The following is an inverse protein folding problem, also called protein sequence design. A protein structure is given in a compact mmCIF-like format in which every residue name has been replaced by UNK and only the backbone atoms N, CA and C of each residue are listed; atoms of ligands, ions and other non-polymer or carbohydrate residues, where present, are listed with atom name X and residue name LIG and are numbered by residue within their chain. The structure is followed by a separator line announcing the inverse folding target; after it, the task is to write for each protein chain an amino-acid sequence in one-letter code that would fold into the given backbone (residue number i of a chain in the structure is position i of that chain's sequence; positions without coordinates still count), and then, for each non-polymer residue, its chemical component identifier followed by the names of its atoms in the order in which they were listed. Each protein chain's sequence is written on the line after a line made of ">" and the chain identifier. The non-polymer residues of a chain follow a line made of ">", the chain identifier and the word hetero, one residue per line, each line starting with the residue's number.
data_IF_045959497195
#
_entry.id   IF_045959497195
#
_cell.length_a   1.000
_cell.length_b   1.000
_cell.length_c   1.000
_cell.angle_alpha   90.00
_cell.angle_beta   90.00
_cell.angle_gamma   90.00
#
_symmetry.space_group_name_H-M   'P 1'
#
loop_
_entity.id
_entity.type
_entity.pdbx_description
1 polymer ?
#
# COMPACT_ATOMS: atom_id res chain seq x y z
N UNK A 1 0.09 -20.32 4.61
CA UNK A 1 0.29 -19.45 3.26
C UNK A 1 1.57 -19.07 3.28
N UNK A 2 1.57 -17.75 4.46
CA UNK A 2 3.27 -16.78 3.89
C UNK A 2 4.69 -17.98 4.87
N UNK A 3 3.86 -18.33 5.77
CA UNK A 3 5.14 -19.46 6.89
C UNK A 3 5.63 -18.22 7.74
N UNK A 4 5.48 -17.48 7.80
CA UNK A 4 6.66 -15.73 8.39
C UNK A 4 6.53 -15.96 9.50
N UNK A 5 7.44 -15.12 10.30
CA UNK A 5 7.64 -15.09 12.30
C UNK A 5 6.69 -13.78 12.61
N UNK A 6 6.96 -12.81 11.68
CA UNK A 6 6.65 -11.64 11.60
C UNK A 6 6.06 -11.04 10.73
N UNK A 7 5.45 -10.23 10.40
CA UNK A 7 4.36 -9.12 9.28
C UNK A 7 3.98 -8.12 9.92
N UNK A 8 4.37 -7.10 8.75
CA UNK A 8 3.89 -5.54 9.42
C UNK A 8 2.78 -5.18 7.76
N UNK A 9 1.96 -4.40 8.31
CA UNK A 9 0.89 -3.69 7.36
C UNK A 9 0.63 -2.54 7.74
N UNK A 10 0.64 -1.62 6.97
CA UNK A 10 -0.03 -0.91 7.23
C UNK A 10 -1.39 -0.28 6.48
N UNK A 11 -2.53 -0.20 7.17
CA UNK A 11 -4.35 -0.50 7.25
C UNK A 11 -4.71 0.94 6.49
N UNK A 12 -3.74 2.03 6.12
CA UNK A 12 -4.32 3.05 5.45
C UNK A 12 -4.04 3.47 4.04
N UNK A 13 -3.73 1.97 3.60
CA UNK A 13 -3.23 1.54 1.87
C UNK A 13 -4.18 0.83 1.34
N UNK A 14 -3.75 -0.30 0.95
CA UNK A 14 -4.76 -1.25 0.06
C UNK A 14 -6.14 -1.47 1.17
N UNK A 15 -5.97 -1.24 2.26
CA UNK A 15 -6.87 -1.84 3.18
C UNK A 15 -8.13 -0.74 3.23
N UNK A 16 -7.83 1.09 2.91
CA UNK A 16 -8.36 2.00 3.20
C UNK A 16 -9.09 2.25 4.47
N UNK A 17 -8.42 2.21 5.44
CA UNK A 17 -8.47 2.86 6.61
C UNK A 17 -7.94 3.77 6.94
N UNK A 18 -8.12 4.08 8.03
CA UNK A 18 -7.73 5.80 8.97
C UNK A 18 -6.30 5.79 8.73
N UNK A 19 -5.75 7.12 8.28
CA UNK A 19 -4.49 7.35 8.80
C UNK A 19 -3.67 7.39 9.90
N UNK A 20 -2.35 6.53 10.22
CA UNK A 20 -1.69 6.29 11.29
C UNK A 20 -2.31 4.95 11.50
N UNK A 21 -3.07 3.90 11.07
CA UNK A 21 -2.75 2.76 11.25
C UNK A 21 -2.60 1.31 10.49
N UNK A 22 -2.13 0.58 11.40
CA UNK A 22 -1.29 -0.76 10.77
C UNK A 22 -1.61 -1.53 11.77
N UNK A 23 -0.74 -2.93 11.75
CA UNK A 23 -1.12 -3.84 11.97
C UNK A 23 0.75 -4.23 12.16
N UNK A 24 1.15 -5.17 13.53
CA UNK A 24 2.62 -6.13 13.55
C UNK A 24 1.73 -7.60 13.93
N UNK A 25 1.94 -8.49 13.10
CA UNK A 25 1.92 -9.68 13.77
C UNK A 25 3.44 -10.48 13.58
N UNK A 26 2.77 -11.27 15.09
CA UNK A 26 4.17 -11.86 15.81
C UNK A 26 3.67 -13.23 15.92
N UNK A 27 4.54 -14.47 15.60
CA UNK A 27 3.93 -15.63 15.52
C UNK A 27 4.13 -16.09 17.08
N UNK A 28 2.86 -17.00 17.61
CA UNK A 28 2.47 -17.21 18.49
C UNK A 28 3.67 -17.65 19.50
N UNK A 29 4.59 -18.66 19.40
CA UNK A 29 5.74 -19.49 20.00
C UNK A 29 6.80 -18.31 20.03
N UNK A 30 6.61 -17.23 19.42
CA UNK A 30 7.58 -16.42 19.21
C UNK A 30 7.43 -15.06 20.66
N UNK A 31 6.16 -14.53 20.58
CA UNK A 31 5.61 -13.36 20.78
C UNK A 31 6.61 -13.17 22.45
N UNK A 32 6.90 -14.12 23.15
CA UNK A 32 7.36 -14.80 24.55
C UNK A 32 9.02 -13.41 24.78
N UNK A 33 9.84 -13.73 23.05
CA UNK A 33 10.96 -13.49 22.81
C UNK A 33 11.60 -11.55 22.85
N UNK A 34 9.62 -11.60 22.20
CA UNK A 34 9.84 -10.03 21.98
C UNK A 34 9.45 -8.99 22.90
N UNK A 35 10.10 -7.82 23.59
CA UNK A 35 9.70 -6.87 24.25
C UNK A 35 8.86 -5.45 23.64
N UNK A 36 7.96 -4.97 24.34
CA UNK A 36 7.27 -3.71 23.64
C UNK A 36 8.74 -2.32 23.74
N UNK A 37 8.65 -1.75 22.66
CA UNK A 37 9.60 -0.56 22.63
C UNK A 37 8.91 0.30 23.01
N UNK A 38 8.03 0.56 22.98
CA UNK A 38 6.52 1.40 23.90
C UNK A 38 6.19 1.06 25.05
N UNK A 39 6.04 1.44 25.77
CA UNK A 39 5.38 1.10 26.58
C UNK A 39 5.19 2.07 27.88
N UNK A 40 3.41 2.69 28.57
CA UNK A 40 3.45 3.05 29.59
C UNK A 40 2.37 2.99 30.63
N UNK A 41 2.78 1.45 30.50
CA UNK A 41 1.53 0.69 31.93
C UNK A 41 1.76 -0.14 31.93
N UNK A 42 1.29 -1.46 32.61
CA UNK A 42 2.13 -2.31 33.18
C UNK A 42 2.41 -3.50 31.79
N UNK A 43 4.05 -3.81 31.81
CA UNK A 43 4.93 -5.00 31.05
C UNK A 43 4.51 -6.09 32.24
N UNK A 44 4.19 -7.29 31.67
CA UNK A 44 4.33 -8.46 32.48
C UNK A 44 3.71 -8.20 33.86
N UNK A 45 2.55 -8.10 33.85
CA UNK A 45 1.85 -7.16 35.37
C UNK A 45 2.39 -6.82 36.30
N UNK A 46 3.30 -5.78 35.91
CA UNK A 46 4.19 -4.71 36.69
C UNK A 46 3.78 -3.20 35.84
N UNK A 47 3.47 -2.23 36.45
CA UNK A 47 3.32 -0.66 36.27
C UNK A 47 3.86 -0.21 37.30
N UNK A 48 3.92 1.37 36.91
CA UNK A 48 4.40 2.46 38.14
C UNK A 48 3.90 2.72 39.37
N UNK A 49 2.76 1.68 39.58
CA UNK A 49 2.73 1.57 40.80
C UNK A 49 2.40 0.10 41.24
N UNK A 50 3.42 -0.71 41.30
CA UNK A 50 3.69 -1.79 41.62
C UNK A 50 3.02 -3.07 40.28
N UNK A 51 2.64 -4.33 41.40
CA UNK A 51 2.03 -5.67 40.78
C UNK A 51 0.59 -4.96 40.06
N UNK A 52 0.19 -5.40 39.42
CA UNK A 52 -1.14 -5.95 38.62
C UNK A 52 -1.50 -7.38 38.96
N UNK A 53 -2.10 -7.47 39.52
CA UNK A 53 -3.06 -8.78 39.74
C UNK A 53 -3.94 -9.11 38.61
N UNK A 54 -3.49 -8.63 37.14
CA UNK A 54 -4.01 -9.28 35.54
C UNK A 54 -3.39 -10.23 35.05
N UNK A 55 -3.70 -11.19 35.76
CA UNK A 55 -3.19 -12.82 35.18
C UNK A 55 -3.81 -12.74 33.52
N UNK A 56 -4.88 -12.16 32.73
CA UNK A 56 -4.97 -12.23 31.87
C UNK A 56 -3.95 -11.22 30.97
N UNK A 57 -4.24 -9.55 31.51
CA UNK A 57 -3.30 -9.12 30.45
C UNK A 57 -1.73 -9.21 30.53
N UNK A 58 -1.29 -9.56 29.55
CA UNK A 58 0.18 -10.24 29.24
C UNK A 58 0.22 -11.58 28.87
N UNK A 59 -0.90 -12.67 27.80
CA UNK A 59 -0.98 -13.72 27.59
C UNK A 59 -1.43 -13.67 26.15
N UNK A 60 -1.68 -12.60 25.64
CA UNK A 60 -2.13 -12.19 24.13
C UNK A 60 -1.26 -10.78 24.18
N UNK A 61 -1.74 -10.33 22.50
CA UNK A 61 -1.02 -9.54 21.95
C UNK A 61 -1.23 -7.82 22.47
N UNK A 62 -2.15 -7.77 23.29
CA UNK A 62 -2.49 -6.94 24.15
C UNK A 62 -1.56 -6.13 25.05
N UNK A 63 -0.27 -6.89 25.22
CA UNK A 63 0.67 -6.60 25.98
C UNK A 63 1.41 -5.43 25.54
N UNK A 64 1.63 -4.99 23.68
CA UNK A 64 2.47 -4.92 23.04
C UNK A 64 1.60 -3.78 23.11
N UNK A 65 0.33 -3.26 23.12
CA UNK A 65 -0.78 -2.20 22.75
C UNK A 65 -0.71 -1.23 24.09
N UNK A 66 0.52 -1.60 25.10
CA UNK A 66 0.28 -0.22 26.47
C UNK A 66 1.03 0.76 25.82
N UNK A 67 0.45 1.49 25.16
CA UNK A 67 1.34 2.80 24.76
C UNK A 67 0.37 4.23 25.01
N UNK A 68 -0.02 4.52 26.10
CA UNK A 68 -1.39 5.36 26.29
C UNK A 68 -2.19 5.53 25.40
N UNK A 69 -2.64 6.90 25.52
CA UNK A 69 -3.77 7.36 25.00
C UNK A 69 -3.00 7.63 23.25
N UNK A 70 -4.17 6.81 22.51
CA UNK A 70 -3.93 6.49 21.05
C UNK A 70 -5.23 6.84 20.39
N UNK A 71 -5.35 7.22 19.10
CA UNK A 71 -5.92 7.59 18.33
C UNK A 71 -6.98 6.25 17.94
N UNK A 72 -8.23 5.97 19.19
CA UNK A 72 -9.03 4.75 18.92
C UNK A 72 -9.90 4.96 17.97
N UNK A 73 -10.60 6.43 17.62
CA UNK A 73 -11.10 6.58 16.18
C UNK A 73 -10.46 6.12 15.00
N UNK A 74 -9.23 6.39 14.78
CA UNK A 74 -8.73 5.62 13.61
C UNK A 74 -8.39 4.48 13.79
N UNK A 75 -8.27 3.60 14.96
CA UNK A 75 -8.24 2.23 15.39
C UNK A 75 -9.49 1.78 14.62
N UNK A 76 -10.80 2.29 15.03
CA UNK A 76 -12.02 1.63 14.64
C UNK A 76 -12.16 1.54 13.28
N UNK A 77 -11.59 2.92 12.39
CA UNK A 77 -11.52 3.09 11.12
C UNK A 77 -11.20 1.53 10.06
N UNK A 78 -10.77 0.55 10.99
CA UNK A 78 -9.81 -0.71 10.41
C UNK A 78 -11.34 -1.73 10.21
N UNK A 79 -11.87 -1.45 11.33
CA UNK A 79 -13.45 -2.49 11.28
C UNK A 79 -14.26 -2.02 9.94
N UNK A 80 -14.43 -0.86 9.49
CA UNK A 80 -14.86 -0.50 8.52
C UNK A 80 -14.48 -0.78 7.27
N UNK A 81 -12.89 -0.87 7.01
CA UNK A 81 -12.43 -1.50 5.98
C UNK A 81 -12.44 -2.76 6.05
N UNK A 82 -12.59 -3.30 6.87
CA UNK A 82 -12.90 -5.09 7.05
C UNK A 82 -14.16 -5.52 6.73
N UNK A 83 -14.98 -4.85 7.12
CA UNK A 83 -16.59 -4.99 6.55
C UNK A 83 -16.41 -4.58 5.48
N UNK A 84 -15.94 -3.68 4.64
CA UNK A 84 -16.26 -3.44 2.92
C UNK A 84 -15.21 -4.40 2.17
N UNK A 85 -13.91 -4.90 2.74
CA UNK A 85 -13.03 -5.78 1.95
C UNK A 85 -14.02 -7.26 2.36
N UNK A 86 -14.23 -7.28 2.92
CA UNK A 86 -15.69 -8.71 3.71
C UNK A 86 -16.51 -8.97 3.08
N UNK A 87 -17.24 -7.72 2.46
CA UNK A 87 -18.32 -7.79 1.86
C UNK A 87 -17.64 -8.23 0.06
N UNK A 88 -17.06 -7.43 -0.58
CA UNK A 88 -17.06 -7.95 -1.74
C UNK A 88 -15.85 -9.24 -1.92
N UNK A 89 -15.05 -10.00 -0.84
CA UNK A 89 -14.11 -10.53 -0.73
C UNK A 89 -12.78 -10.54 -1.50
N UNK A 90 -11.46 -10.92 -0.84
CA UNK A 90 -10.65 -10.98 -1.10
C UNK A 90 -10.09 -11.55 -2.36
N UNK A 91 -10.43 -12.09 -2.19
CA UNK A 91 -9.81 -13.19 -4.23
C UNK A 91 -10.47 -12.31 -5.53
N UNK A 92 -11.93 -11.30 -4.88
CA UNK A 92 -11.97 -10.87 -6.09
C UNK A 92 -11.69 -9.26 -6.10
N UNK A 93 -11.14 -8.50 -5.32
CA UNK A 93 -10.54 -7.46 -4.98
C UNK A 93 -9.15 -7.85 -5.89
N UNK A 94 -8.32 -8.79 -5.38
CA UNK A 94 -7.03 -9.21 -6.39
C UNK A 94 -7.00 -9.50 -7.64
N UNK A 95 -8.54 -10.20 -7.88
CA UNK A 95 -8.40 -10.22 -9.36
C UNK A 95 -8.83 -8.72 -10.37
N UNK A 96 -9.36 -8.12 -9.56
CA UNK A 96 -9.76 -6.55 -10.14
C UNK A 96 -8.92 -6.29 -10.12
N UNK A 97 -8.04 -5.84 -8.92
CA UNK A 97 -6.48 -4.82 -8.90
C UNK A 97 -5.54 -5.46 -10.18
N UNK A 98 -5.22 -6.79 -9.96
CA UNK A 98 -4.70 -7.36 -11.07
C UNK A 98 -5.05 -7.24 -12.76
N UNK A 99 -6.58 -7.38 -12.70
CA UNK A 99 -6.98 -6.66 -14.13
C UNK A 99 -6.68 -5.16 -14.50
N UNK A 100 -6.66 -4.41 -13.51
CA UNK A 100 -6.62 -2.82 -14.13
C UNK A 100 -5.07 -2.73 -14.37
N UNK A 101 -4.30 -3.83 -13.36
CA UNK A 101 -3.05 -3.83 -13.69
C UNK A 101 -2.11 -4.06 -15.03
N UNK A 102 -2.74 -5.22 -15.48
CA UNK A 102 -2.56 -6.09 -16.38
C UNK A 102 -3.43 -5.59 -17.76
N UNK A 103 -4.26 -4.86 -17.90
CA UNK A 103 -5.07 -3.66 -18.93
C UNK A 103 -3.89 -2.60 -18.90
N UNK A 104 -3.34 -1.94 -18.00
CA UNK A 104 -2.40 -0.89 -18.19
C UNK A 104 -1.25 -0.92 -18.72
N UNK A 105 -0.73 -2.41 -18.04
CA UNK A 105 0.73 -2.84 -18.38
C UNK A 105 0.63 -3.08 -20.10
N UNK A 106 -0.30 -3.73 -20.50
CA UNK A 106 -0.96 -4.12 -21.82
C UNK A 106 -0.63 -2.72 -22.79
N UNK A 107 -1.60 -1.45 -22.35
CA UNK A 107 -1.34 -0.60 -23.09
C UNK A 107 -0.09 0.32 -23.32
N UNK A 108 0.39 0.29 -22.14
CA UNK A 108 1.41 1.13 -21.72
C UNK A 108 2.47 0.34 -22.78
N UNK A 109 2.77 -0.69 -22.79
CA UNK A 109 3.62 -1.71 -23.38
C UNK A 109 3.28 -1.70 -25.07
N UNK A 110 2.28 -1.46 -25.31
CA UNK A 110 1.84 -0.63 -26.98
C UNK A 110 2.50 0.26 -27.44
N UNK A 111 2.69 1.32 -26.71
CA UNK A 111 3.33 2.80 -26.74
C UNK A 111 4.80 2.98 -27.26
N UNK A 112 4.94 3.58 -28.26
CA UNK A 112 6.33 3.76 -28.62
C UNK A 112 7.22 4.95 -27.38
N UNK A 113 8.28 4.41 -27.31
CA UNK A 113 9.11 5.15 -26.17
C UNK A 113 8.48 5.12 -24.45
N UNK A 114 7.71 4.39 -24.51
CA UNK A 114 7.40 3.71 -23.13
C UNK A 114 8.13 2.49 -22.75
N UNK A 115 8.44 2.61 -21.58
CA UNK A 115 9.75 1.32 -20.65
C UNK A 115 9.06 0.85 -19.66
N UNK A 116 8.37 -0.32 -19.20
CA UNK A 116 7.73 -0.94 -18.33
C UNK A 116 8.65 -1.34 -17.54
N UNK A 117 8.48 -0.91 -16.10
CA UNK A 117 9.68 -1.66 -14.79
C UNK A 117 8.44 -2.67 -14.38
N UNK A 118 7.76 -3.61 -14.80
CA UNK A 118 6.63 -4.17 -14.23
C UNK A 118 7.12 -5.80 -14.84
N UNK A 119 6.94 -7.06 -13.80
CA UNK A 119 7.30 -8.62 -14.82
C UNK A 119 6.01 -8.43 -15.13
N UNK A 120 6.29 -9.33 -16.58
CA UNK A 120 5.56 -10.28 -16.97
C UNK A 120 4.73 -11.30 -16.40
N UNK A 121 5.76 -11.80 -15.36
CA UNK A 121 4.99 -12.73 -14.87
C UNK A 121 3.96 -12.58 -13.75
N UNK A 122 2.63 -12.92 -13.62
CA UNK A 122 1.68 -12.41 -13.26
C UNK A 122 1.83 -13.28 -11.56
N UNK A 123 2.58 -13.82 -11.25
CA UNK A 123 3.01 -14.49 -9.79
C UNK A 123 4.19 -13.03 -9.01
N UNK A 124 4.54 -12.37 -10.06
CA UNK A 124 5.33 -10.80 -9.20
C UNK A 124 4.80 -9.58 -9.43
N UNK A 125 3.69 -9.83 -9.82
CA UNK A 125 2.68 -8.35 -9.84
C UNK A 125 1.61 -8.10 -9.37
N UNK A 126 1.12 -7.41 -9.19
CA UNK A 126 -0.32 -7.11 -8.22
C UNK A 126 -0.63 -5.82 -9.20
N UNK A 127 -1.21 -4.56 -8.07
CA UNK A 127 -1.89 -3.55 -8.96
C UNK A 127 -1.05 -2.33 -8.82
N UNK A 128 0.44 -2.76 -9.25
CA UNK A 128 1.29 -1.55 -9.55
C UNK A 128 1.76 -1.27 -10.51
N UNK A 129 1.80 -0.64 -11.48
CA UNK A 129 2.55 -0.85 -12.68
C UNK A 129 3.68 0.57 -13.14
N UNK A 130 4.79 0.36 -13.00
CA UNK A 130 5.81 1.55 -12.78
C UNK A 130 6.67 1.36 -14.18
N UNK A 131 6.36 2.73 -15.27
CA UNK A 131 7.19 3.09 -16.29
C UNK A 131 7.87 4.41 -16.51
N UNK A 132 8.61 4.59 -17.15
CA UNK A 132 9.44 5.99 -17.92
C UNK A 132 8.64 5.73 -19.44
N UNK A 133 8.67 7.49 -19.80
CA UNK A 133 8.49 8.18 -21.00
C UNK A 133 9.81 8.34 -21.44
N UNK A 134 10.26 8.03 -22.58
CA UNK A 134 11.36 8.37 -23.44
C UNK A 134 11.54 9.89 -23.31
N UNK A 135 12.77 10.79 -22.77
CA UNK A 135 12.45 12.14 -23.28
C UNK A 135 11.63 13.17 -22.98
N UNK A 136 11.05 12.33 -21.45
CA UNK A 136 10.25 12.67 -20.51
C UNK A 136 11.00 12.72 -19.32
N UNK A 137 11.12 13.34 -18.56
CA UNK A 137 11.05 13.54 -16.93
C UNK A 137 9.96 13.39 -15.90
N UNK A 138 10.04 12.62 -15.22
CA UNK A 138 9.34 11.75 -14.87
C UNK A 138 8.44 12.70 -13.84
N UNK A 139 8.66 13.40 -13.40
CA UNK A 139 7.56 14.67 -12.52
C UNK A 139 7.39 15.90 -13.38
N UNK A 140 8.02 16.23 -14.84
CA UNK A 140 7.25 16.76 -15.84
C UNK A 140 5.79 16.07 -16.13
N UNK A 141 6.48 14.49 -16.36
CA UNK A 141 5.02 14.04 -16.72
C UNK A 141 4.10 14.01 -15.91
N UNK A 142 4.35 14.19 -14.75
CA UNK A 142 3.50 13.96 -13.60
C UNK A 142 2.54 15.50 -13.75
N UNK A 143 3.64 16.11 -13.54
CA UNK A 143 2.52 17.67 -13.58
C UNK A 143 1.92 18.00 -14.82
N UNK A 144 2.14 17.70 -15.95
CA UNK A 144 1.40 17.55 -16.79
C UNK A 144 0.24 16.70 -16.90
N UNK A 145 0.43 15.49 -16.12
CA UNK A 145 -1.19 14.91 -16.32
C UNK A 145 -2.01 15.39 -15.06
N UNK A 146 -1.72 16.17 -14.16
CA UNK A 146 -1.99 17.15 -13.16
C UNK A 146 -2.78 18.42 -14.02
N UNK A 147 -2.15 19.11 -14.30
CA UNK A 147 -2.47 20.50 -15.03
C UNK A 147 -2.74 20.40 -15.87
N UNK A 148 -2.94 19.27 -17.15
CA UNK A 148 -4.16 19.47 -18.34
C UNK A 148 -5.33 18.24 -18.00
N UNK A 149 -5.35 17.52 -17.80
CA UNK A 149 -6.21 16.45 -17.30
C UNK A 149 -6.72 16.13 -15.64
N UNK A 150 -6.31 16.65 -15.23
CA UNK A 150 -6.36 16.48 -13.68
C UNK A 150 -6.07 15.13 -12.96
N UNK A 151 -5.29 14.41 -13.32
CA UNK A 151 -4.82 13.00 -13.22
C UNK A 151 -3.75 12.97 -12.11
N UNK A 152 -3.64 12.10 -11.24
CA UNK A 152 -2.93 12.06 -10.55
C UNK A 152 -1.96 10.35 -10.26
N UNK A 153 -0.79 10.37 -11.02
CA UNK A 153 -0.08 9.13 -10.57
C UNK A 153 1.33 9.89 -10.34
N UNK A 154 2.32 9.11 -9.55
CA UNK A 154 3.23 8.87 -8.58
C UNK A 154 4.74 9.20 -9.12
N UNK A 155 5.36 10.01 -8.78
CA UNK A 155 7.31 9.57 -9.15
C UNK A 155 7.58 8.83 -7.86
N UNK A 156 8.74 7.99 -8.00
CA UNK A 156 9.18 6.93 -7.03
C UNK A 156 10.68 7.27 -7.73
N UNK A 157 11.22 8.20 -6.73
CA UNK A 157 12.59 8.28 -7.11
C UNK A 157 13.20 7.76 -5.58
N UNK A 158 14.46 7.43 -5.66
CA UNK A 158 15.37 6.51 -4.73
C UNK A 158 16.62 6.66 -5.62
N UNK A 159 17.58 7.89 -5.10
CA UNK A 159 18.54 8.40 -5.71
C UNK A 159 19.96 7.66 -5.43
N UNK A 160 19.86 6.66 -4.10
CA UNK A 160 20.38 5.65 -3.95
C UNK A 160 20.59 4.71 -4.17
N UNK A 161 19.65 4.37 -5.76
CA UNK A 161 20.21 2.87 -6.31
C UNK A 161 19.37 3.60 -7.97
N UNK A 162 19.50 5.05 -8.16
CA UNK A 162 19.33 5.68 -9.55
C UNK A 162 18.16 4.54 -10.03
N UNK A 163 17.56 5.21 -8.98
CA UNK A 163 15.59 4.75 -9.76
C UNK A 163 14.83 6.11 -9.17
N UNK A 164 13.90 5.94 -10.61
CA UNK A 164 13.26 7.04 -11.19
C UNK A 164 12.29 6.42 -11.75
N UNK A 165 10.77 6.41 -11.34
CA UNK A 165 9.83 5.98 -12.77
C UNK A 165 8.53 6.34 -12.38
N UNK A 166 7.89 6.80 -13.09
CA UNK A 166 6.04 7.37 -12.79
C UNK A 166 5.32 5.71 -12.27
N UNK A 167 4.37 6.08 -11.07
CA UNK A 167 4.33 4.41 -11.13
C UNK A 167 1.98 5.08 -10.71
N UNK A 168 1.63 3.94 -11.78
CA UNK A 168 0.11 3.82 -11.37
C UNK A 168 0.18 2.95 -10.75
N UNK A 169 -0.74 3.46 -9.48
CA UNK A 169 -1.68 2.53 -8.34
C UNK A 169 -2.76 2.11 -8.55
N UNK A 170 -3.69 0.74 -9.20
CA UNK A 170 -4.58 0.18 -9.42
C UNK A 170 -5.55 -0.25 -8.33
N UNK A 171 -6.10 0.60 -7.31
CA UNK A 171 -6.65 -0.20 -6.73
C UNK A 171 -8.31 -0.30 -7.08
N UNK A 172 -9.09 -1.04 -6.69
CA UNK A 172 -10.52 -1.79 -6.61
C UNK A 172 -11.48 -0.19 -6.84
N UNK A 173 -10.84 1.20 -6.17
CA UNK A 173 -11.72 2.10 -6.23
C UNK A 173 -11.53 3.03 -8.02
N UNK A 174 -10.34 2.57 -8.45
CA UNK A 174 -10.55 2.85 -10.38
C UNK A 174 -10.66 2.19 -11.26
N UNK A 175 -11.78 2.43 -11.83
CA UNK A 175 -12.91 2.00 -12.47
C UNK A 175 -12.01 2.19 -14.33
N UNK A 176 -12.70 1.44 -15.15
CA UNK A 176 -11.92 1.50 -16.68
C UNK A 176 -12.04 2.84 -17.29
N UNK A 177 -13.05 4.12 -17.16
CA UNK A 177 -12.94 5.19 -17.49
C UNK A 177 -11.65 5.94 -17.27
N UNK A 178 -11.38 5.86 -15.91
CA UNK A 178 -10.48 6.72 -15.13
C UNK A 178 -8.91 6.35 -15.48
N UNK A 179 -8.60 4.84 -16.24
CA UNK A 179 -7.72 4.07 -16.97
C UNK A 179 -7.22 5.02 -17.79
N UNK A 180 -8.82 4.78 -18.86
CA UNK A 180 -8.51 5.24 -20.18
C UNK A 180 -8.43 6.18 -20.22
N UNK A 181 -8.84 7.66 -19.36
CA UNK A 181 -8.49 8.33 -19.52
C UNK A 181 -6.73 8.99 -19.00
N UNK A 182 -6.14 7.56 -18.76
CA UNK A 182 -4.62 7.97 -18.09
C UNK A 182 -4.22 7.70 -19.17
N UNK A 183 -3.85 6.40 -19.72
CA UNK A 183 -3.44 5.88 -20.78
C UNK A 183 -4.01 7.14 -21.63
N UNK A 184 -4.78 7.51 -22.46
CA UNK A 184 -4.85 8.32 -23.46
C UNK A 184 -4.17 9.78 -23.41
N UNK A 185 -3.90 10.35 -21.88
CA UNK A 185 -3.54 11.58 -21.44
C UNK A 185 -1.71 10.87 -21.46
N UNK A 186 -1.33 9.75 -21.31
CA UNK A 186 -0.10 9.48 -21.68
C UNK A 186 0.24 9.53 -22.73
N UNK A 187 -0.49 8.57 -23.75
CA UNK A 187 0.18 8.65 -25.33
C UNK A 187 0.02 9.98 -26.12
N UNK A 188 -0.56 10.49 -25.42
CA UNK A 188 -0.86 12.07 -25.97
C UNK A 188 0.38 12.60 -25.74
N UNK A 189 0.96 12.92 -24.26
CA UNK A 189 1.86 13.99 -24.18
C UNK A 189 3.02 12.99 -24.51
N UNK A 190 3.64 11.33 -25.12
CA UNK A 190 4.37 10.07 -25.62
C UNK A 190 4.56 11.25 -27.11
N UNK A 191 3.55 11.17 -27.60
CA UNK A 191 3.36 11.61 -29.21
C UNK A 191 3.92 12.91 -29.48
N UNK A 192 3.51 14.23 -28.21
CA UNK A 192 4.11 15.20 -28.36
C UNK A 192 5.58 15.57 -28.17
N UNK A 193 6.09 14.49 -27.53
CA UNK A 193 7.54 14.50 -27.44
C UNK A 193 8.45 14.21 -28.03
N UNK A 194 7.64 13.60 -29.21
CA UNK A 194 8.78 12.85 -30.30
C UNK A 194 8.74 11.19 -30.09
N UNK A 195 8.48 10.86 -28.99
CA UNK A 195 9.20 9.42 -28.17
C UNK A 195 7.95 8.32 -29.05
#
# INVERSE_FOLDING_TARGET
>A
DLGCDMYAGACHKWMLAGQLTGFFYVRQDLQEQIWPSIYSGPVQGKNMYGAIDDAKRGTTAQRYETHGSSNYAAAKSIDAALDFHNAIGSSAIEARDRHMATTAKQALGNMSGVELFVSEDPRLCAGLVSFKVKGVDTKELSAMLWERHRIYIREVVHEEIDWDANRMSLHIMVNDNQLNRTLGAIEEITKERGA
#
